data_IF_751861695448
#
_entry.id   IF_751861695448
#
_cell.length_a   1.000
_cell.length_b   1.000
_cell.length_c   1.000
_cell.angle_alpha   90.00
_cell.angle_beta   90.00
_cell.angle_gamma   90.00
#
_symmetry.space_group_name_H-M   'P 1'
#
loop_
_entity.id
_entity.type
_entity.pdbx_description
1 polymer ?
#
# COMPACT_ATOMS: atom_id res chain seq x y z
N UNK A 1 -0.43 -7.93 -6.23
CA UNK A 1 -0.16 -6.85 -5.56
C UNK A 1 -0.36 -5.30 -5.96
N UNK A 2 -1.12 -4.75 -4.97
CA UNK A 2 -1.60 -3.92 -5.16
C UNK A 2 -0.70 -2.54 -4.38
N UNK A 3 -0.51 -1.49 -5.71
CA UNK A 3 -0.34 -0.46 -4.82
C UNK A 3 -0.88 0.80 -4.43
N UNK A 4 -0.76 1.22 -3.41
CA UNK A 4 -1.51 2.18 -2.99
C UNK A 4 -0.97 3.62 -2.78
N UNK A 5 -0.53 3.96 -3.65
CA UNK A 5 0.80 5.17 -3.80
C UNK A 5 -0.03 6.31 -4.94
N UNK A 6 -0.32 6.94 -4.48
CA UNK A 6 -1.25 8.25 -5.46
C UNK A 6 -0.20 8.53 -6.47
N UNK A 7 -0.51 7.94 -7.61
CA UNK A 7 0.35 8.30 -8.95
C UNK A 7 -0.34 7.94 -9.48
N UNK A 8 -0.23 7.92 -11.45
CA UNK A 8 -1.01 7.45 -12.25
C UNK A 8 -0.19 6.03 -12.47
N UNK A 9 -1.18 5.25 -13.12
CA UNK A 9 -0.80 3.65 -13.26
C UNK A 9 0.34 3.03 -12.38
N UNK A 10 0.00 3.10 -11.28
CA UNK A 10 0.44 2.60 -9.96
C UNK A 10 0.75 1.25 -9.92
N UNK A 11 -0.06 0.84 -10.55
CA UNK A 11 -0.05 -0.86 -10.93
C UNK A 11 0.98 -0.95 -11.74
N UNK A 12 1.09 -0.71 -13.01
CA UNK A 12 1.93 -0.84 -14.33
C UNK A 12 3.40 -0.87 -13.25
N UNK A 13 3.64 0.94 -13.14
CA UNK A 13 4.95 1.02 -12.57
C UNK A 13 5.81 -0.09 -11.67
N UNK A 14 4.80 -0.44 -10.94
CA UNK A 14 5.25 -1.87 -9.47
C UNK A 14 5.59 -2.48 -9.98
N UNK A 15 4.38 -3.04 -11.57
CA UNK A 15 4.90 -4.44 -12.57
C UNK A 15 6.16 -4.30 -12.89
N UNK A 16 6.25 -3.04 -13.30
CA UNK A 16 7.57 -2.49 -14.39
C UNK A 16 9.13 -2.59 -13.28
N UNK A 17 9.07 -2.51 -12.51
CA UNK A 17 10.22 -1.97 -11.15
C UNK A 17 9.99 -3.55 -10.98
N UNK A 18 9.54 -4.63 -10.69
CA UNK A 18 9.20 -6.05 -9.74
C UNK A 18 10.26 -6.44 -11.40
N UNK A 19 9.63 -6.07 -11.93
CA UNK A 19 10.36 -6.98 -13.70
C UNK A 19 11.51 -6.93 -13.98
N UNK A 20 11.87 -5.62 -13.49
CA UNK A 20 13.02 -4.95 -13.70
C UNK A 20 14.54 -6.09 -12.70
N UNK A 21 14.19 -5.98 -11.14
CA UNK A 21 14.47 -6.49 -10.73
C UNK A 21 15.06 -8.38 -10.92
N UNK A 22 13.80 -8.43 -11.00
CA UNK A 22 13.78 -10.22 -11.21
C UNK A 22 14.16 -10.39 -12.81
N UNK A 23 14.41 -9.53 -13.78
CA UNK A 23 15.48 -9.67 -15.24
C UNK A 23 17.00 -9.47 -14.48
N UNK A 24 17.36 -8.41 -13.88
CA UNK A 24 18.22 -8.61 -13.20
C UNK A 24 19.07 -9.79 -12.48
N UNK A 25 18.13 -9.87 -11.97
CA UNK A 25 18.56 -11.62 -10.79
C UNK A 25 18.70 -12.52 -11.94
N UNK A 26 17.77 -12.82 -12.80
CA UNK A 26 17.94 -13.96 -14.41
C UNK A 26 19.27 -13.97 -15.17
N UNK A 27 19.66 -12.48 -15.01
CA UNK A 27 20.75 -12.02 -15.42
C UNK A 27 21.73 -13.00 -15.01
N UNK A 28 21.88 -12.73 -13.69
CA UNK A 28 23.23 -12.90 -12.98
C UNK A 28 23.38 -14.41 -12.33
N UNK A 29 22.00 -14.97 -12.71
CA UNK A 29 21.99 -16.34 -12.86
C UNK A 29 21.80 -16.76 -10.99
N UNK A 30 21.20 -15.82 -10.35
CA UNK A 30 20.60 -16.00 -9.12
C UNK A 30 18.87 -16.92 -9.42
N UNK A 31 18.44 -16.32 -10.12
CA UNK A 31 16.86 -16.46 -10.50
C UNK A 31 17.21 -17.77 -11.69
N UNK A 32 16.28 -18.25 -12.13
CA UNK A 32 15.86 -19.43 -13.29
C UNK A 32 14.90 -18.40 -14.03
N UNK A 33 15.05 -18.70 -15.59
CA UNK A 33 14.26 -17.88 -16.81
C UNK A 33 12.42 -18.04 -16.30
N UNK A 34 12.00 -19.65 -16.14
CA UNK A 34 11.05 -19.92 -15.35
C UNK A 34 9.97 -18.80 -14.44
N UNK A 35 11.23 -18.88 -13.25
CA UNK A 35 10.61 -17.77 -12.61
C UNK A 35 10.00 -16.38 -13.03
N UNK A 36 11.21 -15.94 -14.09
CA UNK A 36 10.64 -14.05 -14.73
C UNK A 36 9.58 -14.60 -15.51
N UNK A 37 8.86 -15.56 -16.23
CA UNK A 37 8.10 -15.84 -16.87
C UNK A 37 6.82 -16.03 -16.43
N UNK A 38 6.85 -16.85 -14.93
CA UNK A 38 6.09 -16.75 -14.10
C UNK A 38 5.59 -15.54 -13.44
N UNK A 39 6.31 -14.75 -13.15
CA UNK A 39 6.55 -13.01 -12.58
C UNK A 39 5.65 -12.48 -13.42
N UNK A 40 6.27 -12.75 -14.99
CA UNK A 40 5.59 -11.82 -15.86
C UNK A 40 4.65 -12.28 -16.58
N UNK A 41 3.41 -13.16 -16.22
CA UNK A 41 2.77 -13.68 -16.68
C UNK A 41 1.10 -12.98 -15.64
N UNK A 42 0.32 -12.09 -16.12
CA UNK A 42 -0.70 -11.08 -15.52
C UNK A 42 -2.00 -12.24 -14.88
N UNK A 43 -1.95 -13.81 -15.14
CA UNK A 43 -3.34 -14.77 -14.98
C UNK A 43 -2.40 -15.16 -13.29
N UNK A 44 -1.06 -15.25 -13.02
CA UNK A 44 -0.43 -15.81 -12.14
C UNK A 44 0.02 -14.89 -11.17
N UNK A 45 0.48 -13.22 -11.66
CA UNK A 45 0.76 -12.54 -10.72
C UNK A 45 0.13 -10.87 -11.53
N UNK A 46 -0.77 -10.38 -10.68
CA UNK A 46 -1.17 -9.67 -10.89
C UNK A 46 -0.72 -8.18 -10.86
N UNK A 47 -1.32 -7.11 -11.02
CA UNK A 47 -1.00 -5.58 -10.78
C UNK A 47 -1.86 -4.73 -11.00
N UNK A 48 -2.79 -4.84 -10.55
CA UNK A 48 -4.34 -3.85 -11.11
C UNK A 48 -3.36 -2.77 -10.77
N UNK A 49 -4.33 -1.69 -11.50
CA UNK A 49 -4.18 -0.07 -10.78
C UNK A 49 -5.31 0.15 -10.11
N UNK A 50 -5.25 1.03 -8.92
CA UNK A 50 -5.86 1.65 -8.16
C UNK A 50 -5.47 3.36 -8.39
N UNK A 51 -6.95 3.69 -7.34
CA UNK A 51 -7.30 5.30 -7.69
C UNK A 51 -7.27 4.86 -5.83
N UNK A 52 -6.72 5.47 -5.36
CA UNK A 52 -7.00 5.97 -3.80
C UNK A 52 -7.11 7.26 -3.21
N UNK A 53 -8.41 7.64 -2.79
CA UNK A 53 -8.00 9.36 -2.17
C UNK A 53 -8.93 9.05 -0.55
N UNK A 54 -7.99 9.57 0.18
CA UNK A 54 -8.33 10.23 1.36
C UNK A 54 -7.43 11.14 2.61
N UNK A 55 -7.94 11.88 2.48
CA UNK A 55 -7.00 13.13 3.87
C UNK A 55 -6.62 12.26 5.23
N UNK A 56 -5.36 12.45 5.28
CA UNK A 56 -4.51 11.91 6.16
C UNK A 56 -4.04 12.47 7.06
N UNK A 57 -4.59 13.67 7.86
CA UNK A 57 -3.69 14.72 8.40
C UNK A 57 -2.53 14.09 9.76
N UNK A 58 -1.83 14.73 10.23
CA UNK A 58 -1.19 14.42 11.83
C UNK A 58 -2.10 14.16 12.50
N UNK A 59 -1.41 13.18 13.55
CA UNK A 59 -2.00 13.00 14.53
C UNK A 59 -2.39 14.41 15.40
N UNK A 60 -4.20 14.26 16.64
CA UNK A 60 -4.46 15.19 17.13
C UNK A 60 -4.42 15.02 18.78
N UNK A 61 -4.13 15.98 19.26
CA UNK A 61 -4.21 15.98 20.66
C UNK A 61 -5.56 15.76 21.11
N UNK A 62 -7.11 16.40 20.32
CA UNK A 62 -7.98 16.51 20.69
C UNK A 62 -8.30 14.73 20.82
N UNK A 63 -7.82 14.03 19.73
CA UNK A 63 -8.44 12.58 19.25
C UNK A 63 -7.31 11.99 20.27
N UNK A 64 -6.15 12.02 20.76
CA UNK A 64 -5.85 11.21 21.79
C UNK A 64 -6.41 11.62 22.86
N UNK A 65 -7.09 12.60 23.40
CA UNK A 65 -7.46 12.74 24.82
C UNK A 65 -8.85 12.25 24.49
N UNK A 66 -9.25 12.09 23.49
CA UNK A 66 -11.12 11.52 23.52
C UNK A 66 -11.18 10.09 23.66
N UNK A 67 -9.91 9.31 23.05
CA UNK A 67 -9.68 8.06 22.98
C UNK A 67 -9.22 7.78 24.31
N UNK A 68 -8.06 8.48 25.05
CA UNK A 68 -7.79 7.93 26.43
C UNK A 68 -9.26 8.20 27.42
N UNK A 69 -10.60 8.76 27.30
CA UNK A 69 -10.88 8.95 28.04
C UNK A 69 -12.14 8.07 27.87
N UNK A 70 -12.00 7.74 26.64
CA UNK A 70 -12.67 6.15 26.18
C UNK A 70 -12.19 4.94 26.76
N UNK A 71 -10.83 4.73 27.42
CA UNK A 71 -9.80 4.26 28.13
C UNK A 71 -8.63 3.07 27.15
N UNK A 72 -9.02 4.02 25.82
CA UNK A 72 -7.79 3.57 25.16
C UNK A 72 -6.11 4.11 25.68
N UNK A 73 -5.13 2.90 25.86
CA UNK A 73 -4.00 2.73 26.44
C UNK A 73 -2.94 2.96 24.99
N UNK A 74 -2.00 4.18 25.25
CA UNK A 74 -0.83 4.33 24.20
C UNK A 74 -1.41 4.90 23.81
N UNK A 75 -2.68 5.92 23.55
CA UNK A 75 -3.15 6.87 22.31
C UNK A 75 -2.05 8.18 22.55
N UNK A 76 -0.94 8.23 23.00
CA UNK A 76 -0.09 9.79 23.14
C UNK A 76 0.76 9.94 21.67
N UNK A 77 0.72 11.11 21.33
CA UNK A 77 1.47 11.79 20.25
C UNK A 77 3.07 11.37 20.51
N UNK A 78 3.94 10.84 19.71
CA UNK A 78 5.25 11.27 19.87
C UNK A 78 5.91 11.47 18.75
N UNK A 79 6.83 12.29 19.25
CA UNK A 79 7.68 13.46 18.33
C UNK A 79 8.73 12.84 18.00
N UNK A 80 9.25 11.55 17.89
CA UNK A 80 10.77 11.46 17.37
C UNK A 80 10.46 11.70 16.06
N UNK A 81 11.08 12.43 16.13
CA UNK A 81 11.72 13.48 14.30
C UNK A 81 10.36 14.40 14.00
N UNK A 82 10.85 14.14 12.62
CA UNK A 82 9.71 15.50 11.89
C UNK A 82 8.52 15.43 11.64
N UNK A 83 8.31 14.17 11.83
CA UNK A 83 6.53 13.78 11.40
C UNK A 83 6.05 12.70 13.09
N UNK A 84 5.16 13.69 13.39
CA UNK A 84 4.40 12.80 14.95
C UNK A 84 3.45 11.53 14.16
N UNK A 85 3.80 10.92 15.15
CA UNK A 85 3.26 9.22 15.19
C UNK A 85 2.38 9.03 16.83
N UNK A 86 1.41 8.68 16.46
CA UNK A 86 0.28 7.62 17.14
C UNK A 86 -0.05 6.69 17.27
N UNK A 87 -0.97 5.70 18.19
CA UNK A 87 -1.48 4.54 18.15
C UNK A 87 -2.59 4.87 16.75
N UNK A 88 -2.98 5.96 16.45
CA UNK A 88 -4.55 6.24 15.46
C UNK A 88 -4.10 7.07 14.87
N UNK A 89 -5.35 7.08 13.82
CA UNK A 89 -4.75 7.69 12.50
C UNK A 89 -6.37 8.74 12.33
N UNK A 90 -6.18 10.11 11.87
CA UNK A 90 -7.16 11.06 12.01
C UNK A 90 -7.36 11.04 9.77
N UNK A 91 -8.70 10.89 9.94
CA UNK A 91 -8.89 11.67 8.71
C UNK A 91 -10.41 12.03 8.42
N UNK A 92 -10.44 12.39 6.99
CA UNK A 92 -12.00 13.32 6.30
C UNK A 92 -12.60 12.11 6.27
N UNK A 93 -14.58 12.18 7.01
CA UNK A 93 -14.74 11.02 6.30
C UNK A 93 -15.41 10.51 5.15
N UNK A 94 -14.72 11.72 3.41
CA UNK A 94 -15.18 11.35 2.65
C UNK A 94 -13.66 10.27 2.19
N UNK A 95 -13.90 9.10 1.33
CA UNK A 95 -12.99 8.33 0.63
C UNK A 95 -13.51 7.29 -0.33
N UNK A 96 -12.11 7.31 -1.34
CA UNK A 96 -12.20 6.74 -2.67
C UNK A 96 -11.30 5.69 -2.78
N UNK A 97 -11.93 4.22 -3.06
CA UNK A 97 -10.58 3.20 -3.14
C UNK A 97 -11.47 2.68 -4.80
N UNK A 98 -11.28 3.31 -5.42
CA UNK A 98 -11.14 2.10 -6.99
C UNK A 98 -10.09 1.39 -7.39
N UNK A 99 -10.55 0.07 -7.99
CA UNK A 99 -9.36 -0.64 -7.98
C UNK A 99 -9.85 -1.68 -9.65
N UNK A 100 -8.79 -1.74 -10.59
CA UNK A 100 -8.68 -2.25 -11.61
C UNK A 100 -9.53 -4.05 -11.07
N UNK A 101 -10.46 -4.15 -11.98
CA UNK A 101 -10.88 -6.01 -11.10
C UNK A 101 -9.77 -6.78 -12.01
N UNK A 102 -8.92 -7.08 -11.87
CA UNK A 102 -7.27 -7.83 -12.60
C UNK A 102 -7.16 -8.15 -11.02
N UNK A 103 -7.57 -9.45 -10.82
CA UNK A 103 -6.57 -10.20 -9.67
C UNK A 103 -6.11 -11.72 -10.08
N UNK A 104 -5.43 -12.05 -9.86
CA UNK A 104 -4.24 -13.35 -10.04
C UNK A 104 -5.09 -14.60 -8.80
N UNK A 105 -5.42 -13.83 -7.86
CA UNK A 105 -6.08 -14.80 -6.70
C UNK A 105 -7.67 -14.19 -6.19
N UNK A 106 -7.98 -15.08 -5.09
CA UNK A 106 -9.53 -14.30 -4.86
C UNK A 106 -9.13 -12.97 -3.81
N UNK A 107 -10.17 -12.35 -3.91
CA UNK A 107 -10.07 -10.73 -3.26
C UNK A 107 -11.21 -10.68 -2.41
N UNK A 108 -11.21 -9.84 -1.19
CA UNK A 108 -11.96 -9.47 -0.30
C UNK A 108 -13.21 -8.76 -1.76
N UNK A 109 -14.42 -8.86 -0.62
CA UNK A 109 -15.67 -8.48 -1.44
C UNK A 109 -15.81 -6.78 -0.75
N UNK A 110 -14.55 -5.42 -1.70
CA UNK A 110 -14.59 -4.55 -1.70
C UNK A 110 -16.16 -3.91 -1.67
#
# INVERSE_FOLDING_TARGET
FISADNFSHNGDKLRDSVLQIARGWVERGALSQEFLDWASDDTKVAFPISVIDKITPRPSEEVSEYLTGLGFTDMGIDHLGRTPIAGFVNAEPTEYLIIEDKFAAERPPF
#
